data_IF_849417745886
#
_entry.id   IF_849417745886
#
_cell.length_a   1.000
_cell.length_b   1.000
_cell.length_c   1.000
_cell.angle_alpha   90.00
_cell.angle_beta   90.00
_cell.angle_gamma   90.00
#
_symmetry.space_group_name_H-M   'P 1'
#
loop_
_entity.id
_entity.type
_entity.pdbx_description
1 polymer ?
#
# COMPACT_ATOMS: atom_id res chain seq x y z
N UNK A 1 -11.78 7.33 78.14
CA UNK A 1 -11.96 8.25 78.10
C UNK A 1 -12.22 8.44 76.29
N UNK A 2 -13.47 8.56 76.21
CA UNK A 2 -14.33 8.79 74.32
C UNK A 2 -13.63 9.95 74.02
N UNK A 3 -13.11 10.13 73.02
CA UNK A 3 -13.13 11.11 72.02
C UNK A 3 -13.66 11.03 70.56
N UNK A 4 -15.39 11.59 70.46
CA UNK A 4 -16.00 11.33 69.09
C UNK A 4 -14.74 12.58 68.15
N UNK A 5 -14.39 12.44 66.79
CA UNK A 5 -14.47 13.26 65.53
C UNK A 5 -15.15 12.90 64.73
N UNK A 6 -16.43 14.44 64.79
CA UNK A 6 -17.35 14.71 63.34
C UNK A 6 -16.32 14.77 62.20
N UNK A 7 -16.40 14.06 61.28
CA UNK A 7 -16.26 14.30 60.17
C UNK A 7 -17.71 15.21 59.11
N UNK A 8 -16.91 16.40 58.81
CA UNK A 8 -17.62 16.90 57.60
C UNK A 8 -17.83 16.36 56.51
N UNK A 9 -18.51 15.98 55.83
CA UNK A 9 -18.81 15.90 54.57
C UNK A 9 -18.86 16.83 53.96
N UNK A 10 -18.03 17.26 53.03
CA UNK A 10 -18.05 18.51 52.13
C UNK A 10 -18.61 17.98 51.15
N UNK A 11 -20.31 18.16 50.15
CA UNK A 11 -20.36 17.86 48.79
C UNK A 11 -20.04 18.89 48.04
N UNK A 12 -18.63 18.78 47.37
CA UNK A 12 -18.74 19.42 46.03
C UNK A 12 -19.39 19.26 44.93
N UNK A 13 -20.19 19.62 44.68
CA UNK A 13 -21.45 19.45 42.91
C UNK A 13 -19.91 19.76 42.23
N UNK A 14 -19.52 18.81 41.77
CA UNK A 14 -19.00 18.45 40.52
C UNK A 14 -20.02 18.93 39.28
N UNK A 15 -19.88 20.01 38.55
CA UNK A 15 -20.34 20.89 37.60
C UNK A 15 -19.81 20.05 36.38
N UNK A 16 -20.37 18.76 35.71
CA UNK A 16 -20.18 18.78 34.47
C UNK A 16 -20.70 19.53 33.45
N UNK A 17 -19.82 20.71 32.92
CA UNK A 17 -20.24 21.09 31.72
C UNK A 17 -20.03 20.47 30.74
N UNK A 18 -20.94 19.65 29.70
CA UNK A 18 -21.08 19.07 28.78
C UNK A 18 -20.09 20.40 27.87
N UNK A 19 -19.17 20.62 27.56
CA UNK A 19 -18.28 21.57 26.40
C UNK A 19 -18.86 20.59 25.11
N UNK A 20 -19.91 21.17 24.81
CA UNK A 20 -20.45 20.83 23.00
C UNK A 20 -19.29 21.46 22.27
N UNK A 21 -18.01 20.45 21.91
CA UNK A 21 -17.35 20.85 21.39
C UNK A 21 -18.43 21.04 19.75
N UNK A 22 -18.61 22.73 19.55
CA UNK A 22 -18.76 22.35 18.47
C UNK A 22 -17.28 22.44 17.31
N UNK A 23 -17.36 21.11 16.63
CA UNK A 23 -16.10 20.69 15.85
C UNK A 23 -16.83 21.66 14.66
N UNK A 24 -16.16 22.72 14.35
CA UNK A 24 -15.49 23.66 13.66
C UNK A 24 -15.26 22.38 12.45
N UNK A 25 -16.22 22.79 11.71
CA UNK A 25 -16.40 22.17 9.91
C UNK A 25 -14.95 22.57 9.42
N UNK A 26 -14.15 21.60 9.62
CA UNK A 26 -12.50 21.72 8.84
C UNK A 26 -12.46 21.89 7.42
N UNK A 27 -12.30 22.31 6.97
CA UNK A 27 -12.07 23.31 5.47
C UNK A 27 -10.72 22.43 5.14
N UNK A 28 -11.13 21.44 4.01
CA UNK A 28 -9.48 20.47 3.89
C UNK A 28 -9.22 20.91 2.16
N UNK A 29 -8.21 21.74 2.02
CA UNK A 29 -7.66 21.40 0.39
C UNK A 29 -7.41 20.10 -0.04
N UNK A 30 -7.00 20.37 -1.35
CA UNK A 30 -6.57 19.13 -2.00
C UNK A 30 -5.24 18.77 -1.67
N UNK A 31 -4.01 19.72 -1.32
CA UNK A 31 -2.61 19.47 -0.54
C UNK A 31 -2.89 19.74 0.38
N UNK A 32 -3.64 19.84 1.11
CA UNK A 32 -4.31 19.05 2.89
C UNK A 32 -4.76 17.89 2.71
N UNK A 33 -5.39 17.57 1.57
CA UNK A 33 -5.74 16.07 1.57
C UNK A 33 -4.41 14.74 1.60
N UNK A 34 -3.77 15.51 0.45
CA UNK A 34 -2.54 14.58 -0.20
C UNK A 34 -1.47 14.35 0.84
N UNK A 35 -1.29 15.80 1.95
CA UNK A 35 -0.51 15.11 3.13
C UNK A 35 -0.72 14.44 4.19
N UNK A 36 -2.07 14.51 4.34
CA UNK A 36 -2.79 13.68 5.65
C UNK A 36 -2.88 12.21 5.46
N UNK A 37 -2.57 11.89 3.96
CA UNK A 37 -2.87 10.90 2.65
C UNK A 37 -1.29 9.69 3.55
N UNK A 38 -0.56 11.09 2.42
CA UNK A 38 0.89 10.57 3.11
C UNK A 38 1.71 10.43 4.32
N UNK A 39 1.08 11.01 5.25
CA UNK A 39 1.65 11.08 6.72
C UNK A 39 0.95 9.60 7.46
N UNK A 40 -0.40 9.11 7.09
CA UNK A 40 -1.55 8.69 7.78
C UNK A 40 -1.95 6.90 7.35
N UNK A 41 -1.46 6.79 6.21
CA UNK A 41 -2.18 6.07 5.39
C UNK A 41 -1.43 4.75 5.28
N UNK A 42 -2.18 3.34 5.90
CA UNK A 42 -1.70 2.44 6.20
C UNK A 42 -0.99 1.43 5.46
N UNK A 43 -1.30 1.53 3.92
CA UNK A 43 -0.79 1.59 2.81
C UNK A 43 0.38 1.90 2.43
N UNK A 44 1.25 2.98 2.94
CA UNK A 44 2.77 3.58 3.16
C UNK A 44 2.75 2.52 4.20
N UNK A 45 2.81 2.79 5.62
CA UNK A 45 3.16 1.97 6.89
C UNK A 45 3.06 0.32 5.99
N UNK A 46 2.53 0.12 5.43
CA UNK A 46 2.90 -1.60 5.11
C UNK A 46 4.03 -1.47 3.36
N UNK A 47 4.19 -0.72 2.57
CA UNK A 47 5.26 -0.38 1.93
C UNK A 47 6.42 0.00 2.85
N UNK A 48 6.92 0.08 4.11
CA UNK A 48 7.74 1.09 4.85
C UNK A 48 8.28 -0.10 5.39
N UNK A 49 7.31 -0.87 6.30
CA UNK A 49 7.70 -2.63 6.66
C UNK A 49 8.13 -3.72 6.14
N UNK A 50 7.98 -3.68 4.51
CA UNK A 50 8.57 -4.19 3.46
C UNK A 50 9.28 -4.25 3.19
N UNK A 51 10.01 -2.51 3.20
CA UNK A 51 11.38 -1.96 2.97
C UNK A 51 12.18 -2.59 4.28
N UNK A 52 11.36 -2.14 5.43
CA UNK A 52 12.49 -2.67 6.79
C UNK A 52 12.67 -4.04 6.81
N UNK A 53 12.13 -4.83 6.47
CA UNK A 53 12.36 -6.73 6.22
C UNK A 53 13.23 -6.97 5.29
N UNK A 54 13.20 -6.05 4.06
CA UNK A 54 14.52 -6.24 3.09
C UNK A 54 15.72 -5.79 3.61
N UNK A 55 15.79 -4.63 4.82
CA UNK A 55 17.28 -3.96 5.68
C UNK A 55 17.30 -4.89 6.29
N UNK A 56 16.35 -5.78 7.08
CA UNK A 56 16.99 -6.89 7.32
C UNK A 56 17.56 -8.19 7.05
N UNK A 57 16.70 -8.74 5.32
CA UNK A 57 17.42 -9.66 4.61
C UNK A 57 19.29 -9.40 4.53
N UNK A 58 19.35 -7.82 3.80
CA UNK A 58 20.48 -7.12 3.91
C UNK A 58 21.67 -7.55 4.95
N UNK A 59 21.33 -7.06 5.96
CA UNK A 59 21.66 -7.34 7.33
C UNK A 59 22.03 -8.86 7.74
N UNK A 60 20.92 -9.39 7.47
CA UNK A 60 21.23 -10.96 7.66
C UNK A 60 22.38 -12.05 6.75
N UNK A 61 22.29 -11.32 5.34
CA UNK A 61 23.27 -11.32 4.49
C UNK A 61 24.73 -11.22 4.64
N UNK A 62 25.09 -9.60 4.93
CA UNK A 62 25.67 -9.87 6.01
C UNK A 62 27.00 -10.43 7.02
N UNK A 63 25.78 -10.71 7.77
CA UNK A 63 25.70 -11.05 9.17
C UNK A 63 26.26 -12.59 8.92
N UNK A 64 26.06 -13.48 8.13
CA UNK A 64 26.33 -14.63 7.55
C UNK A 64 27.65 -14.41 6.74
N UNK A 65 28.48 -13.45 6.58
CA UNK A 65 30.07 -13.85 6.76
C UNK A 65 30.66 -14.25 8.20
N UNK A 66 30.25 -13.65 9.27
CA UNK A 66 30.82 -14.24 10.59
C UNK A 66 30.73 -15.35 11.11
N UNK A 67 31.33 -15.80 12.00
CA UNK A 67 31.06 -17.49 12.76
C UNK A 67 29.83 -17.34 13.48
N UNK A 68 29.75 -18.37 13.53
CA UNK A 68 28.24 -18.78 14.88
C UNK A 68 28.62 -19.04 15.35
N UNK A 69 28.12 -19.27 17.12
CA UNK A 69 28.40 -20.44 18.11
C UNK A 69 27.37 -20.84 18.47
N UNK A 70 27.50 -21.81 18.98
CA UNK A 70 26.56 -23.03 18.90
C UNK A 70 26.89 -24.00 20.51
N UNK A 71 26.18 -24.12 21.07
CA UNK A 71 26.00 -25.02 22.04
C UNK A 71 25.47 -26.30 22.13
N UNK A 72 26.08 -27.16 22.66
CA UNK A 72 24.86 -28.36 22.61
C UNK A 72 25.56 -29.22 23.58
N UNK A 73 24.32 -30.13 24.14
CA UNK A 73 24.96 -31.11 25.51
C UNK A 73 23.22 -32.35 25.11
N UNK A 74 24.01 -33.06 24.69
CA UNK A 74 23.56 -34.41 24.66
C UNK A 74 23.63 -35.78 25.61
N UNK A 75 21.92 -36.09 26.18
CA UNK A 75 21.76 -37.46 26.45
C UNK A 75 22.19 -38.90 26.40
N UNK A 76 22.13 -39.57 26.13
CA UNK A 76 21.53 -40.91 25.50
C UNK A 76 21.42 -42.25 26.02
N UNK A 77 20.54 -42.27 26.26
CA UNK A 77 20.43 -44.03 27.05
C UNK A 77 20.31 -45.17 25.87
N UNK A 78 21.00 -46.20 25.93
CA UNK A 78 21.05 -47.38 24.69
C UNK A 78 20.67 -48.54 25.85
N UNK A 79 20.08 -49.13 25.57
CA UNK A 79 19.92 -51.21 25.78
C UNK A 79 20.60 -51.99 24.61
N UNK A 80 21.58 -53.00 24.92
CA UNK A 80 22.07 -54.27 24.01
C UNK A 80 23.24 -53.81 23.89
N UNK A 81 23.37 -54.92 22.71
CA UNK A 81 25.07 -55.35 22.24
C UNK A 81 25.43 -53.76 21.54
N UNK A 82 26.62 -53.14 22.04
CA UNK A 82 26.97 -52.13 21.34
C UNK A 82 28.32 -51.77 21.93
N UNK A 83 29.22 -51.46 20.93
CA UNK A 83 30.26 -50.72 20.79
C UNK A 83 30.32 -49.33 21.49
N UNK A 84 30.96 -49.15 22.58
CA UNK A 84 30.63 -47.64 22.90
C UNK A 84 31.80 -46.83 22.82
N UNK A 85 31.76 -46.07 21.92
CA UNK A 85 33.07 -44.81 21.53
C UNK A 85 33.95 -44.03 22.36
N UNK A 86 33.09 -43.91 23.36
CA UNK A 86 33.65 -43.13 24.89
C UNK A 86 34.36 -44.06 25.45
N UNK A 87 33.80 -45.07 25.69
CA UNK A 87 34.75 -45.90 26.84
C UNK A 87 35.79 -47.13 26.19
N UNK A 88 35.42 -46.88 24.61
CA UNK A 88 36.26 -47.68 24.01
C UNK A 88 35.84 -49.48 24.76
N UNK A 89 35.00 -49.69 24.48
CA UNK A 89 34.51 -51.19 25.53
C UNK A 89 33.08 -51.72 24.50
N UNK A 90 33.14 -52.79 24.50
CA UNK A 90 31.71 -53.60 23.60
C UNK A 90 30.64 -53.77 25.50
N UNK A 91 29.84 -53.33 25.63
CA UNK A 91 28.52 -53.25 26.63
C UNK A 91 27.72 -54.29 25.96
N UNK A 92 27.26 -55.76 26.71
CA UNK A 92 25.94 -56.19 26.01
C UNK A 92 25.22 -56.27 26.96
N UNK A 93 24.18 -56.59 26.76
CA UNK A 93 22.98 -56.68 27.40
C UNK A 93 22.67 -55.86 28.74
N UNK A 94 22.98 -54.64 28.42
CA UNK A 94 22.99 -53.44 29.66
C UNK A 94 22.40 -52.14 29.44
N UNK A 95 22.07 -51.66 29.99
CA UNK A 95 22.41 -49.83 29.56
C UNK A 95 23.31 -49.23 29.84
N UNK A 96 23.98 -48.37 28.50
CA UNK A 96 24.98 -47.43 28.51
C UNK A 96 23.81 -46.04 28.69
N UNK A 97 24.62 -45.36 29.25
CA UNK A 97 24.33 -43.94 29.20
C UNK A 97 25.72 -42.86 28.84
N UNK A 98 25.11 -42.20 27.98
CA UNK A 98 26.40 -41.46 27.43
C UNK A 98 25.76 -39.93 27.48
N UNK A 99 26.61 -38.76 28.14
CA UNK A 99 26.30 -37.48 28.22
C UNK A 99 27.63 -36.81 27.02
N UNK A 100 27.56 -36.12 26.42
CA UNK A 100 28.33 -35.06 25.34
C UNK A 100 27.96 -33.52 25.70
N UNK A 101 28.86 -32.84 25.77
CA UNK A 101 28.86 -31.56 25.98
C UNK A 101 29.69 -30.55 24.69
N UNK A 102 29.15 -29.78 23.70
CA UNK A 102 30.10 -29.11 23.10
C UNK A 102 29.74 -27.85 23.30
N UNK A 103 30.89 -27.02 22.79
CA UNK A 103 30.77 -25.51 22.26
C UNK A 103 31.39 -25.38 20.79
N UNK A 104 30.61 -25.13 19.58
CA UNK A 104 31.54 -25.07 18.43
C UNK A 104 31.36 -23.66 17.62
N UNK A 105 31.92 -23.51 16.58
CA UNK A 105 32.07 -22.26 15.70
C UNK A 105 32.48 -22.56 14.47
N UNK A 106 31.39 -22.17 13.84
CA UNK A 106 31.55 -22.36 11.70
C UNK A 106 31.90 -21.48 10.86
N UNK A 107 32.74 -20.94 10.09
CA UNK A 107 32.32 -19.68 9.33
C UNK A 107 32.92 -20.23 8.01
N UNK A 108 32.32 -19.93 7.19
CA UNK A 108 32.51 -20.08 5.46
C UNK A 108 33.57 -19.01 5.01
N UNK A 109 34.67 -19.37 4.55
CA UNK A 109 35.98 -18.56 4.60
C UNK A 109 35.44 -18.13 2.92
N UNK A 110 35.04 -18.91 2.53
CA UNK A 110 34.96 -18.90 0.91
C UNK A 110 33.51 -19.76 -0.03
N UNK A 111 32.87 -19.52 -0.39
CA UNK A 111 31.78 -20.17 -1.30
C UNK A 111 31.41 -19.90 -2.52
N UNK A 112 32.35 -19.39 -3.46
CA UNK A 112 32.38 -19.52 -5.03
C UNK A 112 31.72 -17.99 -4.79
N UNK A 113 31.94 -17.07 -4.49
CA UNK A 113 31.75 -15.12 -4.15
C UNK A 113 30.21 -16.02 -3.68
N UNK A 114 29.13 -16.10 -4.07
CA UNK A 114 27.83 -16.72 -3.76
C UNK A 114 27.28 -15.05 -2.15
N UNK A 115 27.93 -15.56 -1.37
CA UNK A 115 27.53 -14.60 -0.23
C UNK A 115 27.76 -13.02 -0.63
N UNK A 116 29.31 -12.79 -1.47
CA UNK A 116 29.46 -11.40 -1.69
C UNK A 116 27.97 -11.13 -3.01
N UNK A 117 28.17 -11.85 -3.65
CA UNK A 117 27.18 -11.74 -4.47
C UNK A 117 25.52 -11.35 -3.80
N UNK A 118 25.16 -12.38 -2.97
CA UNK A 118 24.05 -12.33 -2.01
C UNK A 118 23.98 -10.91 -1.34
N UNK A 119 25.08 -10.54 -1.06
CA UNK A 119 24.81 -9.16 -0.25
C UNK A 119 24.28 -7.86 -1.51
N UNK A 120 25.24 -8.06 -2.93
CA UNK A 120 25.02 -7.09 -3.50
C UNK A 120 23.62 -7.35 -3.83
N UNK A 121 22.71 -8.16 -4.19
CA UNK A 121 21.71 -8.52 -4.46
C UNK A 121 20.13 -8.15 -3.71
N UNK A 122 20.81 -8.39 -2.31
CA UNK A 122 19.88 -8.08 -1.02
C UNK A 122 19.95 -6.36 -1.18
N UNK A 123 21.13 -5.77 -0.98
CA UNK A 123 21.21 -4.25 -1.22
C UNK A 123 20.30 -3.78 -2.85
N UNK A 124 20.37 -4.18 -3.96
CA UNK A 124 19.50 -3.72 -4.53
C UNK A 124 18.41 -3.77 -4.06
N UNK A 125 17.82 -5.50 -4.10
CA UNK A 125 16.79 -5.38 -3.48
C UNK A 125 15.56 -4.90 -2.49
N UNK A 126 16.59 -4.14 -1.36
CA UNK A 126 16.26 -2.65 -0.65
C UNK A 126 16.18 -1.62 -1.56
N UNK A 127 16.95 -1.15 -1.88
CA UNK A 127 16.53 -0.26 -3.19
C UNK A 127 15.24 -0.59 -3.24
N UNK A 128 15.17 -1.49 -4.38
CA UNK A 128 13.46 -1.59 -5.27
C UNK A 128 12.66 -1.84 -4.11
N UNK A 129 12.87 -1.81 -3.11
CA UNK A 129 12.19 -2.13 -1.95
C UNK A 129 11.47 -0.43 -1.53
N UNK A 130 12.73 0.44 -1.37
CA UNK A 130 12.04 1.63 -1.11
C UNK A 130 11.85 2.46 -2.17
N UNK A 131 11.67 2.37 -3.56
CA UNK A 131 11.36 2.46 -4.62
C UNK A 131 9.91 2.17 -4.74
N UNK A 132 9.56 0.87 -4.12
CA UNK A 132 8.12 0.05 -4.07
C UNK A 132 7.16 1.09 -3.05
N UNK A 133 7.95 2.10 -1.76
CA UNK A 133 7.31 3.21 -0.70
C UNK A 133 6.89 4.38 -1.76
N UNK A 134 7.58 4.84 -2.63
CA UNK A 134 7.74 5.58 -3.50
C UNK A 134 6.38 5.50 -4.47
N UNK A 135 6.69 4.20 -5.32
CA UNK A 135 5.13 3.56 -5.68
C UNK A 135 3.75 4.01 -4.91
N UNK A 136 3.96 3.45 -4.16
CA UNK A 136 2.81 3.53 -3.42
C UNK A 136 2.56 5.10 -2.68
N UNK A 137 3.56 5.58 -2.46
CA UNK A 137 2.84 7.47 -1.90
C UNK A 137 2.25 7.63 -3.58
N UNK A 138 2.76 7.80 -4.72
CA UNK A 138 2.81 8.37 -6.09
C UNK A 138 1.09 7.53 -5.96
N UNK A 139 0.92 6.54 -5.91
CA UNK A 139 -0.39 5.79 -6.53
C UNK A 139 -1.99 6.50 -5.62
N UNK A 140 -1.09 6.84 -3.99
CA UNK A 140 -2.44 7.32 -3.35
C UNK A 140 -2.43 8.78 -3.53
N UNK A 141 -1.35 9.46 -3.91
CA UNK A 141 -1.82 10.99 -4.52
C UNK A 141 -2.67 11.36 -6.11
N UNK A 142 -2.53 10.35 -6.76
CA UNK A 142 -3.01 10.27 -7.79
C UNK A 142 -4.97 8.93 -7.08
N UNK A 143 -5.13 8.86 -6.01
CA UNK A 143 -6.23 8.56 -5.56
C UNK A 143 -6.83 10.00 -5.33
N UNK A 144 -5.94 10.21 -3.86
CA UNK A 144 -6.81 11.37 -3.69
C UNK A 144 -7.24 12.30 -4.64
N UNK A 145 -6.66 12.91 -5.11
CA UNK A 145 -6.69 13.69 -6.33
C UNK A 145 -8.16 13.14 -6.73
N UNK A 146 -8.17 11.81 -7.24
CA UNK A 146 -9.36 11.63 -7.87
C UNK A 146 -10.63 11.49 -7.33
N UNK A 147 -10.57 11.26 -6.00
CA UNK A 147 -11.68 10.89 -4.97
C UNK A 147 -12.11 12.62 -4.70
N UNK A 148 -11.46 13.65 -4.45
CA UNK A 148 -11.04 15.14 -3.91
C UNK A 148 -12.62 15.57 -5.23
N UNK A 149 -12.06 15.33 -6.48
CA UNK A 149 -12.38 16.36 -7.50
C UNK A 149 -13.66 15.37 -7.70
N UNK A 150 -14.11 14.13 -7.75
CA UNK A 150 -14.85 13.36 -8.04
C UNK A 150 -15.80 13.95 -6.25
N UNK A 151 -15.46 14.19 -5.07
CA UNK A 151 -16.52 14.85 -4.39
C UNK A 151 -16.64 16.47 -4.27
N UNK A 152 -16.23 17.15 -4.91
CA UNK A 152 -16.70 18.17 -5.29
C UNK A 152 -17.50 18.23 -6.73
N UNK A 153 -17.16 17.60 -7.18
CA UNK A 153 -18.67 17.44 -8.44
C UNK A 153 -19.64 16.89 -8.18
N UNK A 154 -19.53 15.99 -7.08
CA UNK A 154 -21.23 15.57 -6.33
C UNK A 154 -21.72 16.78 -5.54
N UNK A 155 -20.86 17.55 -4.63
CA UNK A 155 -20.99 18.92 -4.08
C UNK A 155 -22.34 19.39 -4.94
N UNK A 156 -21.22 19.90 -6.21
CA UNK A 156 -21.77 21.23 -7.15
C UNK A 156 -23.01 20.36 -7.93
N UNK A 157 -23.19 19.11 -8.21
CA UNK A 157 -24.42 18.68 -8.73
C UNK A 157 -25.35 18.59 -7.68
N UNK A 158 -25.18 18.34 -6.37
CA UNK A 158 -26.45 18.44 -5.21
C UNK A 158 -26.90 19.63 -4.99
N UNK A 159 -26.16 20.96 -5.19
CA UNK A 159 -26.08 21.84 -5.33
C UNK A 159 -27.24 22.45 -6.37
N UNK A 160 -26.63 22.41 -7.56
CA UNK A 160 -28.02 22.50 -8.69
C UNK A 160 -28.86 21.52 -8.90
N UNK A 161 -28.91 20.63 -7.79
CA UNK A 161 -30.63 19.70 -7.83
C UNK A 161 -31.31 20.70 -7.04
N UNK A 162 -30.57 21.37 -5.90
CA UNK A 162 -31.45 22.41 -4.93
C UNK A 162 -32.23 23.46 -5.98
N UNK A 163 -31.72 23.85 -6.52
CA UNK A 163 -31.72 25.39 -7.09
C UNK A 163 -33.21 24.77 -8.59
N UNK A 164 -32.87 23.31 -9.00
CA UNK A 164 -34.02 22.83 -9.73
C UNK A 164 -35.24 22.27 -8.89
N UNK A 165 -35.05 21.82 -7.65
CA UNK A 165 -36.36 22.08 -6.67
C UNK A 165 -36.78 22.61 -6.35
N UNK A 166 -36.33 23.98 -6.28
CA UNK A 166 -36.76 25.29 -5.62
C UNK A 166 -37.15 25.90 -7.00
N UNK A 167 -37.00 25.46 -8.05
CA UNK A 167 -37.61 26.21 -9.36
C UNK A 167 -39.19 25.26 -9.45
N UNK A 168 -39.24 24.20 -9.31
CA UNK A 168 -39.94 23.02 -10.06
C UNK A 168 -40.95 23.14 -8.79
N UNK A 169 -40.29 23.33 -7.31
CA UNK A 169 -41.80 23.83 -6.63
C UNK A 169 -42.22 25.18 -6.76
N UNK A 170 -41.95 26.15 -7.07
CA UNK A 170 -42.56 27.41 -7.56
C UNK A 170 -43.64 27.51 -8.69
N UNK A 171 -43.11 26.57 -9.91
CA UNK A 171 -43.70 26.08 -10.95
C UNK A 171 -44.79 25.19 -10.62
N UNK A 172 -44.87 24.11 -9.92
CA UNK A 172 -46.20 23.36 -9.37
C UNK A 172 -47.05 24.66 -7.97
N UNK A 173 -46.71 25.63 -7.59
CA UNK A 173 -47.37 26.47 -6.84
C UNK A 173 -48.25 27.44 -7.95
N UNK A 174 -47.32 28.25 -8.86
CA UNK A 174 -48.49 28.58 -9.93
C UNK A 174 -49.58 27.80 -10.80
N UNK A 175 -48.87 26.48 -10.90
CA UNK A 175 -49.75 25.67 -11.78
C UNK A 175 -50.83 24.99 -10.86
N UNK A 176 -50.79 25.08 -9.84
CA UNK A 176 -51.91 25.02 -8.31
C UNK A 176 -53.21 26.14 -7.96
N UNK A 177 -52.88 27.31 -8.21
CA UNK A 177 -53.60 28.49 -8.27
C UNK A 177 -53.82 28.27 -9.41
N UNK A 178 -53.32 28.10 -11.07
CA UNK A 178 -54.08 28.15 -12.05
C UNK A 178 -55.43 27.28 -12.17
N UNK A 179 -54.59 25.98 -11.34
CA UNK A 179 -55.95 25.26 -11.73
C UNK A 179 -57.17 25.83 -10.95
N UNK A 180 -57.11 25.89 -9.82
CA UNK A 180 -57.89 26.81 -8.70
C UNK A 180 -59.53 27.75 -9.59
N UNK A 181 -58.06 28.57 -10.62
CA UNK A 181 -59.47 29.41 -11.14
C UNK A 181 -59.59 28.88 -12.49
N UNK A 182 -59.09 27.56 -12.76
CA UNK A 182 -59.96 26.97 -13.87
C UNK A 182 -59.29 26.63 -15.80
N UNK A 183 -58.10 27.60 -14.95
CA UNK A 183 -57.09 28.01 -16.32
C UNK A 183 -56.31 26.75 -16.46
N UNK A 184 -56.03 25.68 -16.09
CA UNK A 184 -54.68 24.87 -16.06
C UNK A 184 -55.58 23.13 -15.56
N UNK A 185 -55.57 21.95 -16.28
CA UNK A 185 -56.07 20.69 -16.31
C UNK A 185 -55.26 19.73 -14.95
N UNK A 186 -56.27 19.33 -14.39
CA UNK A 186 -55.22 17.94 -13.71
C UNK A 186 -54.16 17.42 -13.95
N UNK A 187 -54.16 16.82 -15.47
CA UNK A 187 -52.93 16.89 -16.18
C UNK A 187 -51.71 17.68 -15.49
N UNK A 188 -52.04 18.74 -16.04
CA UNK A 188 -51.08 19.90 -15.75
C UNK A 188 -50.32 19.67 -14.46
N UNK A 189 -51.44 19.47 -13.25
CA UNK A 189 -50.92 19.63 -12.16
C UNK A 189 -50.13 18.48 -11.75
N UNK A 190 -50.11 17.09 -12.12
CA UNK A 190 -49.76 15.86 -12.09
C UNK A 190 -48.92 16.30 -12.50
N UNK A 191 -48.39 16.67 -13.93
CA UNK A 191 -47.06 16.70 -14.19
C UNK A 191 -45.64 17.81 -13.42
N UNK A 192 -46.35 18.75 -13.02
CA UNK A 192 -45.10 19.95 -12.59
C UNK A 192 -45.31 19.14 -10.90
N UNK A 193 -46.16 18.38 -10.18
CA UNK A 193 -46.16 17.28 -9.02
C UNK A 193 -44.93 16.31 -9.55
N UNK A 194 -45.10 15.38 -10.43
CA UNK A 194 -44.25 14.64 -10.63
C UNK A 194 -43.09 15.11 -10.75
N UNK A 195 -43.05 16.53 -11.58
CA UNK A 195 -41.40 17.07 -11.87
C UNK A 195 -40.46 17.68 -9.95
N UNK A 196 -41.32 17.77 -9.66
CA UNK A 196 -40.75 18.42 -8.05
C UNK A 196 -39.96 17.01 -7.31
N UNK A 197 -41.40 15.93 -7.36
CA UNK A 197 -40.72 14.42 -6.87
C UNK A 197 -39.34 13.50 -7.35
N UNK A 198 -39.50 13.75 -9.41
CA UNK A 198 -38.01 13.61 -9.72
C UNK A 198 -37.34 13.99 -9.14
N UNK A 199 -37.23 15.95 -9.03
CA UNK A 199 -36.13 16.52 -8.71
C UNK A 199 -35.30 16.34 -7.21
N UNK A 200 -36.75 15.97 -6.45
CA UNK A 200 -36.32 15.43 -5.18
C UNK A 200 -35.54 14.24 -4.68
N UNK A 201 -36.00 13.26 -6.11
CA UNK A 201 -35.53 12.00 -5.90
C UNK A 201 -33.48 12.08 -6.67
N UNK A 202 -33.66 12.63 -7.24
CA UNK A 202 -32.46 13.02 -8.00
C UNK A 202 -31.32 13.75 -6.84
N UNK A 203 -31.93 14.47 -5.93
CA UNK A 203 -30.80 15.35 -4.77
C UNK A 203 -30.70 14.27 -4.21
N UNK A 204 -31.69 13.08 -3.50
CA UNK A 204 -31.64 12.11 -2.92
C UNK A 204 -30.15 11.29 -3.18
N UNK A 205 -30.55 10.77 -4.21
CA UNK A 205 -29.11 10.37 -5.33
C UNK A 205 -27.70 10.93 -5.21
N UNK A 206 -27.89 12.26 -5.58
CA UNK A 206 -26.30 13.08 -5.41
C UNK A 206 -26.24 13.37 -3.87
N UNK A 207 -26.65 13.42 -3.31
CA UNK A 207 -26.45 13.61 -1.88
C UNK A 207 -25.70 12.55 -1.15
N UNK A 208 -26.40 11.20 -1.65
CA UNK A 208 -25.44 9.97 -1.25
C UNK A 208 -24.47 9.50 -2.12
N UNK A 209 -24.74 10.02 -3.33
CA UNK A 209 -23.38 9.37 -4.14
C UNK A 209 -22.08 10.91 -3.55
N UNK A 210 -22.25 11.94 -3.11
CA UNK A 210 -21.76 12.76 -2.29
C UNK A 210 -21.11 12.44 -1.06
N UNK A 211 -21.80 11.84 -0.32
CA UNK A 211 -21.31 11.70 0.93
C UNK A 211 -20.37 10.54 1.18
N UNK A 212 -21.08 9.37 0.19
CA UNK A 212 -19.81 8.55 -0.28
C UNK A 212 -18.44 9.09 -0.79
N UNK A 213 -18.23 9.35 -1.94
CA UNK A 213 -17.33 10.31 -2.15
C UNK A 213 -16.11 10.76 -1.00
N UNK A 214 -16.93 11.74 -0.13
CA UNK A 214 -16.72 12.00 1.11
C UNK A 214 -16.12 11.24 1.93
N UNK A 215 -16.84 9.66 2.35
CA UNK A 215 -16.34 8.76 2.96
C UNK A 215 -14.69 8.23 2.60
N UNK A 216 -14.91 7.96 1.38
CA UNK A 216 -13.55 7.54 0.47
C UNK A 216 -12.65 8.13 0.98
N UNK A 217 -12.66 9.46 0.94
CA UNK A 217 -11.70 10.79 0.89
C UNK A 217 -11.11 10.84 2.03
N UNK A 218 -12.07 10.61 3.19
CA UNK A 218 -11.78 10.10 4.78
C UNK A 218 -11.14 9.08 5.24
N UNK A 219 -11.50 8.08 4.21
CA UNK A 219 -10.81 6.53 4.44
C UNK A 219 -9.52 6.57 4.08
N UNK A 220 -9.24 8.01 2.77
CA UNK A 220 -7.58 7.53 2.54
C UNK A 220 -6.84 8.40 3.26
N UNK A 221 -7.06 9.79 4.07
CA UNK A 221 -6.99 10.40 4.92
C UNK A 221 -6.59 9.88 6.15
N UNK A 222 -7.05 8.56 6.32
CA UNK A 222 -7.19 7.67 7.94
C UNK A 222 -8.40 8.82 8.84
N UNK A 223 -9.38 9.08 8.36
CA UNK A 223 -9.89 10.22 9.06
C UNK A 223 -11.32 9.57 9.73
N UNK A 224 -11.49 9.35 10.81
CA UNK A 224 -12.78 8.98 11.82
C UNK A 224 -14.18 9.35 10.61
N UNK A 225 -15.06 8.53 10.33
CA UNK A 225 -15.66 8.59 9.60
C UNK A 225 -17.08 9.92 9.93
N UNK A 226 -16.86 10.41 11.40
CA UNK A 226 -17.99 10.71 11.81
C UNK A 226 -17.32 12.38 12.04
N UNK A 227 -16.31 12.54 11.28
CA UNK A 227 -15.60 13.77 10.91
C UNK A 227 -16.42 14.64 9.68
N UNK A 228 -16.60 15.70 10.41
CA UNK A 228 -17.30 16.98 9.41
C UNK A 228 -16.03 17.38 8.76
N UNK A 229 -16.33 17.44 7.44
CA UNK A 229 -15.26 18.49 6.67
C UNK A 229 -15.67 19.03 5.39
N UNK A 230 -15.77 19.65 4.96
CA UNK A 230 -15.40 20.60 3.55
C UNK A 230 -14.22 20.66 2.64
N UNK A 231 -14.72 20.49 1.67
CA UNK A 231 -13.83 20.44 0.82
C UNK A 231 -14.10 22.15 0.11
N UNK A 232 -11.91 22.39 -0.13
CA UNK A 232 -11.98 23.75 -0.54
C UNK A 232 -12.44 23.39 -2.58
N UNK A 233 -13.10 24.85 -2.70
CA UNK A 233 -13.37 24.76 -4.53
C UNK A 233 -12.35 25.13 -5.14
N UNK A 234 -11.24 23.97 -6.44
CA UNK A 234 -10.79 24.50 -7.15
C UNK A 234 -11.02 25.72 -8.29
N UNK A 235 -10.23 27.41 -8.32
CA UNK A 235 -10.37 28.25 -9.52
C UNK A 235 -10.18 27.61 -11.15
N UNK A 236 -11.38 27.67 -11.61
CA UNK A 236 -11.35 26.69 -13.11
C UNK A 236 -10.41 27.91 -14.11
N UNK A 237 -9.99 29.41 -13.86
CA UNK A 237 -9.25 30.05 -14.83
C UNK A 237 -7.83 29.45 -14.57
N UNK A 238 -7.15 29.28 -13.19
CA UNK A 238 -5.85 28.83 -13.36
C UNK A 238 -5.21 27.73 -14.27
N UNK A 239 -6.56 27.03 -14.00
CA UNK A 239 -6.60 25.78 -14.74
C UNK A 239 -6.00 25.77 -16.30
N UNK A 240 -7.28 26.26 -16.59
CA UNK A 240 -7.52 26.73 -18.44
C UNK A 240 -6.11 27.21 -18.79
N UNK A 241 -5.67 28.69 -18.54
CA UNK A 241 -4.86 29.46 -18.64
C UNK A 241 -3.24 28.65 -18.61
N UNK A 242 -3.58 27.64 -17.87
CA UNK A 242 -2.19 26.41 -17.73
C UNK A 242 -2.16 25.53 -18.81
N UNK A 243 -3.37 25.41 -19.20
CA UNK A 243 -3.13 23.96 -20.06
C UNK A 243 -2.73 24.02 -21.59
N UNK A 244 -1.55 24.26 -21.38
CA UNK A 244 -0.65 24.05 -22.88
C UNK A 244 -0.87 22.65 -23.40
N UNK A 245 -0.97 23.03 -25.25
CA UNK A 245 -1.24 21.53 -25.73
C UNK A 245 -0.07 20.49 -24.80
N UNK A 246 0.62 20.01 -24.37
CA UNK A 246 1.30 19.07 -24.05
C UNK A 246 1.88 18.08 -24.97
N UNK A 247 3.07 17.74 -25.71
CA UNK A 247 3.46 16.79 -26.43
C UNK A 247 3.55 15.48 -25.45
N UNK A 248 2.40 14.30 -26.39
CA UNK A 248 2.58 12.97 -25.26
C UNK A 248 4.08 12.64 -25.07
N UNK A 249 5.16 12.77 -26.62
CA UNK A 249 6.17 12.24 -26.63
C UNK A 249 7.43 12.62 -25.09
N UNK A 250 7.10 14.42 -25.05
CA UNK A 250 7.83 14.94 -24.21
C UNK A 250 7.64 14.47 -22.71
N UNK A 251 5.80 14.28 -22.27
CA UNK A 251 5.87 14.06 -21.24
C UNK A 251 6.36 12.59 -20.92
N UNK A 252 6.31 11.73 -21.71
CA UNK A 252 6.85 10.32 -21.54
C UNK A 252 8.59 9.94 -21.53
N UNK A 253 8.85 10.83 -22.18
CA UNK A 253 10.31 11.18 -21.97
C UNK A 253 10.84 11.38 -20.39
N UNK A 254 10.06 12.91 -19.64
CA UNK A 254 10.28 13.11 -18.55
C UNK A 254 9.78 12.02 -17.38
N UNK A 255 8.65 11.17 -17.59
CA UNK A 255 8.29 10.71 -17.38
C UNK A 255 9.33 9.09 -16.97
N UNK A 256 9.64 8.06 -17.64
CA UNK A 256 10.16 7.60 -17.86
C UNK A 256 11.59 7.44 -16.99
N UNK A 257 12.24 9.06 -16.17
CA UNK A 257 13.28 9.18 -15.82
C UNK A 257 12.60 9.17 -14.41
N UNK A 258 11.60 9.74 -14.22
CA UNK A 258 11.05 10.34 -12.56
C UNK A 258 9.99 8.91 -11.72
N UNK A 259 9.53 8.18 -12.98
CA UNK A 259 8.33 7.08 -12.57
C UNK A 259 8.97 5.77 -11.56
N UNK A 260 8.39 5.88 -10.55
CA UNK A 260 8.79 4.81 -9.40
C UNK A 260 8.42 3.31 -10.06
N UNK A 261 7.59 2.76 -11.06
CA UNK A 261 7.05 1.53 -11.56
C UNK A 261 8.65 1.32 -12.53
N UNK A 262 9.22 2.68 -13.29
CA UNK A 262 10.19 2.16 -14.19
C UNK A 262 11.87 1.76 -13.52
N UNK A 263 11.67 2.80 -12.36
CA UNK A 263 13.14 2.98 -11.76
C UNK A 263 13.04 1.15 -10.84
N UNK A 264 12.17 0.97 -10.08
CA UNK A 264 11.48 -0.46 -9.72
C UNK A 264 12.46 -1.40 -10.70
N UNK A 265 11.53 -1.61 -11.43
CA UNK A 265 11.61 -2.79 -12.92
C UNK A 265 13.10 -2.53 -13.07
N UNK A 266 14.08 -1.75 -13.13
CA UNK A 266 14.86 -1.56 -13.66
C UNK A 266 16.48 -2.23 -12.50
N UNK A 267 15.72 -2.03 -11.34
CA UNK A 267 16.36 -2.32 -9.69
C UNK A 267 15.97 -3.67 -9.97
N UNK A 268 14.79 -4.38 -10.11
CA UNK A 268 14.81 -5.37 -9.83
C UNK A 268 15.22 -6.63 -11.49
N UNK A 269 15.55 -6.41 -12.16
CA UNK A 269 16.25 -6.67 -13.60
C UNK A 269 17.75 -7.12 -12.87
N UNK A 270 18.75 -5.73 -11.90
CA UNK A 270 19.83 -5.86 -11.63
C UNK A 270 19.69 -6.77 -10.39
N UNK A 271 18.84 -6.92 -9.88
CA UNK A 271 18.69 -8.22 -9.07
C UNK A 271 18.66 -9.83 -9.38
N UNK A 272 17.93 -9.58 -11.07
CA UNK A 272 17.53 -10.75 -11.01
C UNK A 272 19.62 -10.87 -12.03
N UNK A 273 19.98 -10.19 -12.71
CA UNK A 273 21.41 -10.45 -12.61
C UNK A 273 21.95 -11.14 -11.74
N UNK A 274 21.87 -10.11 -10.58
CA UNK A 274 22.90 -11.20 -9.74
C UNK A 274 22.42 -12.21 -9.40
N UNK A 275 21.47 -12.57 -9.66
CA UNK A 275 20.81 -14.26 -9.39
C UNK A 275 22.20 -14.88 -10.15
N UNK A 276 21.95 -14.88 -10.86
CA UNK A 276 22.89 -15.38 -12.27
C UNK A 276 24.21 -15.10 -11.67
N UNK A 277 24.72 -14.74 -11.22
CA UNK A 277 26.43 -14.42 -9.91
C UNK A 277 26.03 -15.85 -9.45
N UNK A 278 25.22 -15.69 -8.34
CA UNK A 278 25.29 -15.91 -7.26
C UNK A 278 24.63 -18.06 -7.76
N UNK A 279 23.91 -18.01 -8.55
CA UNK A 279 24.20 -19.61 -9.28
C UNK A 279 25.43 -20.33 -10.16
N UNK A 280 26.09 -19.49 -10.52
CA UNK A 280 27.45 -19.59 -11.08
C UNK A 280 28.35 -19.58 -9.64
N UNK A 281 28.10 -19.14 -8.86
CA UNK A 281 29.31 -19.41 -7.41
C UNK A 281 29.12 -21.17 -7.01
N UNK A 282 27.58 -22.38 -7.56
CA UNK A 282 27.69 -22.88 -7.24
C UNK A 282 28.64 -24.08 -7.88
N UNK A 283 29.19 -23.54 -8.50
CA UNK A 283 30.41 -24.21 -9.83
C UNK A 283 31.80 -24.37 -8.93
N UNK A 284 32.07 -23.71 -7.89
CA UNK A 284 33.44 -22.95 -7.55
C UNK A 284 33.45 -24.15 -5.82
N UNK A 285 34.67 -24.39 -5.70
CA UNK A 285 34.88 -24.68 -4.28
C UNK A 285 34.03 -24.22 -3.35
N UNK A 286 33.52 -24.77 -1.98
CA UNK A 286 33.87 -24.12 -0.72
C UNK A 286 34.76 -24.79 0.44
N UNK A 287 34.73 -23.41 1.18
CA UNK A 287 35.87 -23.48 2.14
C UNK A 287 35.38 -23.24 3.43
N UNK A 288 35.35 -24.02 4.57
CA UNK A 288 34.47 -23.96 5.91
C UNK A 288 35.88 -24.07 6.57
N UNK A 289 35.70 -23.00 7.90
CA UNK A 289 37.18 -23.01 9.37
C UNK A 289 35.57 -23.37 10.44
N UNK A 290 36.02 -24.39 11.17
CA UNK A 290 35.77 -25.19 12.41
C UNK A 290 36.21 -25.52 13.29
N UNK A 291 35.65 -24.78 14.60
CA UNK A 291 36.96 -24.97 15.62
C UNK A 291 35.06 -25.68 16.59
N UNK A 292 35.48 -26.26 16.92
CA UNK A 292 34.77 -26.85 18.65
C UNK A 292 35.55 -27.39 19.48
N UNK A 293 34.92 -27.24 20.99
CA UNK A 293 35.50 -27.87 22.64
C UNK A 293 34.59 -28.45 23.34
N UNK A 294 34.64 -29.69 23.08
CA UNK A 294 33.80 -30.68 24.14
C UNK A 294 34.36 -31.55 25.11
N UNK A 295 33.53 -32.38 25.86
CA UNK A 295 33.73 -33.30 26.32
C UNK A 295 32.66 -34.61 26.42
N UNK A 296 33.07 -35.18 27.00
CA UNK A 296 32.29 -36.68 26.73
C UNK A 296 32.05 -37.54 28.29
N UNK A 297 30.77 -38.37 28.58
CA UNK A 297 30.39 -39.25 29.42
C UNK A 297 30.38 -40.37 29.26
N UNK A 298 30.58 -41.93 29.62
CA UNK A 298 30.30 -42.56 29.76
C UNK A 298 29.70 -43.79 30.92
N UNK A 299 28.47 -43.91 30.93
CA UNK A 299 28.28 -45.04 31.75
C UNK A 299 29.29 -46.35 32.26
N UNK A 300 29.97 -47.04 31.27
CA UNK A 300 30.38 -48.05 30.40
C UNK A 300 32.08 -47.79 30.58
N UNK A 301 32.61 -46.55 31.08
CA UNK A 301 33.94 -46.51 31.26
C UNK A 301 34.34 -46.77 32.59
N UNK A 302 35.42 -47.78 32.00
CA UNK A 302 36.17 -48.54 33.23
C UNK A 302 37.32 -48.40 33.45
N UNK A 303 38.09 -48.04 34.69
CA UNK A 303 40.04 -47.88 34.92
C UNK A 303 40.13 -49.29 35.31
N UNK A 304 41.31 -49.88 35.88
CA UNK A 304 41.91 -50.65 36.08
C UNK A 304 42.66 -50.01 37.38
N UNK A 305 42.26 -50.90 38.62
CA UNK A 305 42.75 -50.30 39.72
C UNK A 305 44.64 -50.32 39.97
N UNK A 306 44.84 -52.19 39.46
CA UNK A 306 46.62 -52.32 39.66
C UNK A 306 46.57 -52.51 38.00
N UNK A 307 47.87 -52.14 37.57
CA UNK A 307 48.28 -52.10 36.08
C UNK A 307 48.59 -53.91 35.99
N UNK A 308 48.87 -54.64 36.90
CA UNK A 308 49.16 -55.81 36.61
C UNK A 308 47.99 -56.75 37.10
N UNK A 309 47.08 -56.51 37.70
CA UNK A 309 45.62 -57.04 37.64
C UNK A 309 44.70 -57.02 37.07
N UNK A 310 44.13 -57.11 36.01
CA UNK A 310 43.00 -56.96 35.18
C UNK A 310 41.68 -57.02 35.42
N UNK A 311 41.38 -58.05 36.48
CA UNK A 311 40.09 -58.18 37.16
C UNK A 311 39.80 -57.10 37.71
N UNK A 312 40.42 -55.95 38.48
CA UNK A 312 40.45 -55.06 39.48
C UNK A 312 40.07 -53.89 38.52
N UNK A 313 38.73 -53.53 38.40
CA UNK A 313 38.37 -52.37 37.49
C UNK A 313 37.21 -51.47 38.39
N UNK A 314 37.27 -50.14 38.53
CA UNK A 314 36.39 -49.36 38.64
C UNK A 314 35.91 -48.67 37.47
N UNK A 315 34.31 -48.24 38.24
CA UNK A 315 33.65 -46.90 37.16
C UNK A 315 34.08 -45.88 37.47
N UNK A 316 34.71 -45.16 36.28
CA UNK A 316 35.04 -43.54 36.37
C UNK A 316 34.46 -42.80 36.67
N UNK A 317 33.72 -41.57 37.74
CA UNK A 317 33.01 -41.02 38.05
C UNK A 317 32.60 -40.05 37.09
N UNK A 318 31.45 -39.44 37.00
CA UNK A 318 31.20 -38.30 35.66
C UNK A 318 31.93 -36.80 35.68
N UNK A 319 32.34 -36.56 37.20
CA UNK A 319 33.17 -35.34 36.93
C UNK A 319 34.71 -35.37 36.40
N UNK A 320 34.90 -37.02 37.30
CA UNK A 320 36.32 -36.83 36.60
C UNK A 320 36.70 -37.40 34.79
N UNK A 321 35.32 -37.79 34.20
CA UNK A 321 35.16 -37.60 32.72
C UNK A 321 35.38 -36.81 32.21
N UNK A 322 34.55 -36.15 32.81
CA UNK A 322 34.36 -34.02 32.01
C UNK A 322 35.56 -33.82 32.26
N UNK A 323 36.41 -33.94 33.12
CA UNK A 323 37.47 -33.33 33.16
C UNK A 323 38.88 -34.02 32.12
N UNK A 324 38.47 -35.18 31.98
CA UNK A 324 39.48 -36.05 31.77
C UNK A 324 39.50 -35.72 29.69
N UNK A 325 38.28 -36.31 29.63
CA UNK A 325 37.52 -35.47 28.08
C UNK A 325 37.57 -34.58 27.45
N UNK A 326 38.01 -33.76 27.91
CA UNK A 326 38.07 -32.39 27.41
C UNK A 326 39.12 -32.70 26.18
N UNK A 327 38.38 -31.69 24.88
CA UNK A 327 38.74 -32.10 23.74
C UNK A 327 38.77 -30.86 22.87
N UNK A 328 39.46 -30.51 21.97
CA UNK A 328 39.56 -29.25 21.00
C UNK A 328 40.23 -29.75 19.94
N UNK A 329 39.20 -29.24 18.83
CA UNK A 329 39.07 -29.56 17.56
C UNK A 329 39.05 -28.38 16.97
N UNK A 330 39.53 -28.34 15.86
CA UNK A 330 39.68 -26.88 14.57
C UNK A 330 40.13 -27.90 13.18
N UNK A 331 39.69 -27.63 12.22
CA UNK A 331 39.28 -27.97 10.93
C UNK A 331 39.12 -27.75 10.10
N UNK A 332 39.74 -27.64 8.97
CA UNK A 332 39.54 -26.77 7.49
C UNK A 332 39.29 -27.59 6.46
N UNK A 333 38.00 -27.64 5.86
CA UNK A 333 37.45 -28.24 5.30
C UNK A 333 36.96 -27.63 3.38
N UNK A 334 37.76 -28.20 2.75
CA UNK A 334 37.51 -27.71 1.18
C UNK A 334 36.77 -29.06 0.60
N UNK A 335 35.85 -28.38 -0.20
CA UNK A 335 34.90 -28.90 -0.95
C UNK A 335 34.91 -28.59 -2.31
N UNK A 336 35.00 -29.46 -3.55
CA UNK A 336 35.34 -29.37 -4.80
C UNK A 336 33.71 -30.01 -5.24
N UNK A 337 33.53 -29.29 -6.01
CA UNK A 337 31.93 -30.02 -6.54
C UNK A 337 32.69 -30.39 -8.01
N UNK A 338 32.70 -31.72 -8.22
CA UNK A 338 33.08 -31.98 -9.44
C UNK A 338 32.00 -32.77 -10.36
N UNK A 339 31.02 -33.24 -9.83
CA UNK A 339 29.71 -33.70 -10.73
C UNK A 339 28.77 -33.47 -9.45
N UNK A 340 27.28 -32.79 -9.89
CA UNK A 340 26.49 -32.35 -9.21
C UNK A 340 25.24 -32.35 -9.97
N UNK A 341 25.28 -33.36 -10.82
CA UNK A 341 23.27 -34.17 -11.32
C UNK A 341 23.34 -33.19 -12.12
N UNK A 342 23.77 -32.22 -12.78
CA UNK A 342 23.49 -31.22 -13.53
C UNK A 342 22.68 -29.91 -12.87
N UNK A 343 22.66 -29.81 -11.07
CA UNK A 343 22.21 -28.83 -10.50
C UNK A 343 22.63 -27.52 -10.45
N UNK A 344 23.50 -28.13 -11.00
CA UNK A 344 24.59 -26.31 -11.01
C UNK A 344 24.28 -25.53 -12.24
N UNK A 345 23.80 -26.21 -13.56
CA UNK A 345 23.56 -25.76 -14.80
C UNK A 345 22.43 -25.64 -15.09
N UNK A 346 21.18 -26.14 -14.18
CA UNK A 346 19.87 -26.01 -14.25
C UNK A 346 19.23 -24.77 -13.17
N UNK A 347 20.11 -24.52 -11.85
CA UNK A 347 20.18 -23.38 -11.26
C UNK A 347 20.65 -22.23 -12.33
N UNK A 348 21.64 -22.04 -13.18
CA UNK A 348 22.25 -21.12 -14.16
C UNK A 348 21.07 -21.00 -14.92
N UNK A 349 20.28 -22.20 -15.57
CA UNK A 349 19.50 -21.83 -16.56
C UNK A 349 17.94 -21.00 -15.92
N UNK A 350 17.94 -21.73 -14.99
CA UNK A 350 16.70 -21.05 -14.15
C UNK A 350 16.94 -19.28 -13.80
N UNK A 351 18.15 -19.18 -13.87
CA UNK A 351 18.53 -17.50 -13.00
C UNK A 351 18.01 -16.85 -14.85
N UNK A 352 19.31 -17.30 -15.40
CA UNK A 352 19.36 -16.63 -16.71
C UNK A 352 17.40 -16.34 -17.31
N UNK A 353 16.35 -17.55 -17.32
CA UNK A 353 14.97 -17.12 -17.47
C UNK A 353 14.67 -16.13 -16.58
N UNK A 354 15.01 -15.85 -15.40
CA UNK A 354 14.46 -15.30 -14.41
C UNK A 354 15.02 -13.56 -14.50
N UNK A 355 15.89 -13.73 -15.36
CA UNK A 355 16.68 -12.71 -15.99
C UNK A 355 15.57 -11.80 -17.00
N UNK A 356 15.14 -12.73 -18.17
CA UNK A 356 14.60 -12.79 -19.31
C UNK A 356 13.16 -11.97 -19.17
N UNK A 357 12.40 -12.99 -17.97
CA UNK A 357 11.50 -12.75 -17.62
C UNK A 357 11.33 -10.92 -16.39
N UNK A 358 12.54 -10.52 -15.49
CA UNK A 358 12.41 -9.36 -15.47
C UNK A 358 13.14 -8.11 -16.69
N UNK A 359 13.64 -8.52 -17.26
CA UNK A 359 13.57 -7.63 -18.79
C UNK A 359 11.95 -7.68 -19.41
N UNK A 360 11.36 -8.62 -19.60
CA UNK A 360 10.13 -8.13 -20.42
C UNK A 360 9.11 -7.73 -19.37
N UNK A 361 9.37 -7.61 -17.79
CA UNK A 361 8.45 -6.58 -16.96
C UNK A 361 9.08 -5.40 -16.70
N UNK A 362 10.15 -5.10 -16.90
CA UNK A 362 10.98 -3.83 -17.53
C UNK A 362 9.99 -2.97 -18.64
N UNK A 363 9.96 -4.36 -19.94
CA UNK A 363 9.20 -3.23 -21.06
C UNK A 363 8.04 -3.11 -20.74
N UNK A 364 7.18 -4.08 -20.14
CA UNK A 364 5.73 -4.08 -19.93
C UNK A 364 5.33 -3.03 -18.88
N UNK A 365 6.40 -2.21 -18.31
CA UNK A 365 6.13 -1.34 -17.62
C UNK A 365 6.31 0.09 -18.18
N UNK A 366 7.19 -0.30 -19.10
CA UNK A 366 7.24 1.17 -20.62
C UNK A 366 6.52 1.37 -21.13
N UNK A 367 5.91 0.11 -21.44
CA UNK A 367 4.73 0.11 -22.53
C UNK A 367 3.72 0.47 -21.65
N UNK A 368 2.75 0.35 -20.49
CA UNK A 368 2.17 0.77 -19.96
C UNK A 368 2.17 1.92 -19.58
N UNK A 369 3.52 2.31 -19.22
CA UNK A 369 3.43 4.03 -19.07
C UNK A 369 3.32 5.10 -20.19
N UNK A 370 4.02 4.42 -21.44
CA UNK A 370 3.53 4.83 -22.58
C UNK A 370 2.34 5.29 -22.88
N UNK A 371 1.27 3.88 -22.53
CA UNK A 371 -0.07 4.07 -23.22
C UNK A 371 -0.82 4.85 -22.35
N UNK A 372 -0.57 5.58 -20.71
CA UNK A 372 -0.99 5.55 -19.72
C UNK A 372 -0.67 7.41 -19.92
N UNK A 373 0.51 7.66 -20.52
CA UNK A 373 0.60 9.35 -20.49
C UNK A 373 -0.19 9.41 -22.15
N UNK A 374 0.03 8.83 -22.97
CA UNK A 374 -1.00 8.95 -23.60
C UNK A 374 -2.36 9.05 -23.64
N UNK A 375 -2.92 8.68 -23.49
CA UNK A 375 -4.12 8.57 -22.53
C UNK A 375 -4.70 9.64 -21.69
N UNK A 376 -3.72 10.13 -21.16
CA UNK A 376 -3.79 11.45 -20.18
C UNK A 376 -3.78 12.06 -21.24
N UNK A 377 -2.86 12.81 -21.69
CA UNK A 377 -2.99 13.51 -23.31
C UNK A 377 -3.94 13.84 -24.26
N UNK A 378 -4.84 12.69 -24.66
CA UNK A 378 -6.01 12.46 -25.51
C UNK A 378 -7.05 12.64 -24.28
N UNK A 379 -7.45 12.09 -23.33
CA UNK A 379 -8.27 12.58 -21.88
C UNK A 379 -8.00 14.13 -21.83
N UNK A 380 -7.28 15.05 -21.85
CA UNK A 380 -7.27 16.53 -21.78
C UNK A 380 -7.95 16.77 -22.76
N UNK A 381 -7.36 16.77 -24.20
CA UNK A 381 -8.22 17.68 -24.91
C UNK A 381 -9.26 16.93 -25.42
N UNK A 382 -9.82 15.55 -25.16
CA UNK A 382 -11.67 15.58 -24.77
C UNK A 382 -12.04 16.38 -23.95
N UNK A 383 -11.22 16.66 -23.05
CA UNK A 383 -11.99 17.29 -21.90
C UNK A 383 -12.51 18.78 -21.90
N UNK A 384 -11.20 19.52 -22.91
CA UNK A 384 -11.16 20.77 -22.83
C UNK A 384 -12.22 20.77 -24.18
N UNK A 385 -12.51 20.16 -25.21
CA UNK A 385 -13.81 20.16 -26.36
C UNK A 385 -15.07 19.84 -25.82
N UNK A 386 -15.21 18.94 -24.49
CA UNK A 386 -16.68 18.80 -24.15
C UNK A 386 -16.60 19.82 -23.19
N UNK A 387 -16.07 20.54 -22.25
CA UNK A 387 -16.15 21.78 -21.63
C UNK A 387 -17.01 22.67 -22.36
N UNK A 388 -16.22 23.03 -23.83
CA UNK A 388 -16.09 24.55 -25.09
C UNK A 388 -17.64 24.03 -25.25
N UNK A 389 -17.93 22.64 -25.47
CA UNK A 389 -19.33 22.33 -26.27
C UNK A 389 -20.66 22.12 -24.92
N UNK A 390 -20.48 21.81 -24.06
CA UNK A 390 -20.97 21.46 -23.01
C UNK A 390 -21.45 23.24 -22.30
N UNK A 391 -20.44 24.36 -22.29
CA UNK A 391 -21.25 25.56 -22.40
C UNK A 391 -21.69 26.12 -23.10
N UNK A 392 -21.74 26.21 -24.50
CA UNK A 392 -22.23 26.76 -25.40
C UNK A 392 -23.91 25.94 -25.36
N UNK A 393 -23.88 24.66 -25.31
CA UNK A 393 -25.24 23.17 -24.78
C UNK A 393 -25.97 24.24 -23.60
N UNK A 394 -25.40 24.49 -22.45
CA UNK A 394 -26.16 25.21 -21.47
C UNK A 394 -26.66 26.79 -21.93
N UNK A 395 -25.86 27.40 -22.23
CA UNK A 395 -25.93 28.85 -22.49
C UNK A 395 -27.60 28.49 -23.68
N UNK A 396 -27.32 27.77 -24.29
CA UNK A 396 -28.52 27.61 -25.61
C UNK A 396 -30.00 27.14 -24.67
N UNK A 397 -29.75 26.28 -23.96
CA UNK A 397 -30.61 25.21 -23.13
C UNK A 397 -31.07 26.47 -22.35
N UNK A 398 -30.44 27.22 -21.34
CA UNK A 398 -31.05 28.26 -20.84
C UNK A 398 -31.54 29.50 -21.49
N UNK A 399 -31.42 30.19 -22.58
CA UNK A 399 -32.00 30.99 -23.24
C UNK A 399 -33.18 30.29 -24.19
N UNK A 400 -33.46 28.96 -24.69
CA UNK A 400 -34.80 28.39 -24.87
C UNK A 400 -35.42 27.63 -23.56
N UNK A 401 -35.08 27.72 -22.53
CA UNK A 401 -35.97 27.91 -21.20
C UNK A 401 -36.54 28.74 -20.67
N UNK A 402 -35.64 29.94 -20.76
CA UNK A 402 -36.21 30.94 -20.61
C UNK A 402 -37.40 31.71 -21.16
N UNK A 403 -36.97 31.73 -22.81
CA UNK A 403 -37.95 32.00 -23.97
C UNK A 403 -39.28 30.78 -24.31
N UNK A 404 -39.43 30.00 -23.62
CA UNK A 404 -40.18 29.01 -23.23
C UNK A 404 -41.12 29.17 -22.04
N UNK A 405 -40.59 29.79 -21.03
CA UNK A 405 -41.26 30.09 -19.74
C UNK A 405 -42.07 31.46 -20.31
N UNK A 406 -41.62 32.32 -20.53
CA UNK A 406 -42.15 33.98 -20.86
C UNK A 406 -43.68 33.49 -21.45
N UNK A 407 -43.04 32.42 -22.81
CA UNK A 407 -44.00 32.16 -23.64
C UNK A 407 -45.45 31.11 -23.06
N UNK A 408 -45.13 30.26 -22.02
CA UNK A 408 -46.05 29.54 -21.54
C UNK A 408 -46.58 30.54 -20.06
N UNK A 409 -45.90 31.62 -19.23
CA UNK A 409 -46.55 32.52 -18.11
C UNK A 409 -47.68 33.51 -19.33
N UNK A 410 -47.43 33.60 -20.22
CA UNK A 410 -48.95 34.45 -20.81
C UNK A 410 -49.73 33.48 -21.60
N UNK A 411 -50.03 31.93 -21.69
CA UNK A 411 -50.59 31.27 -22.23
C UNK A 411 -50.18 30.66 -23.66
N UNK A 412 -48.90 31.11 -24.39
CA UNK A 412 -48.71 30.63 -25.49
C UNK A 412 -47.63 29.53 -25.93
N UNK A 413 -47.26 29.30 -24.46
CA UNK A 413 -47.19 27.02 -24.69
C UNK A 413 -47.87 26.55 -23.65
N UNK A 414 -47.50 25.12 -24.19
CA UNK A 414 -47.84 24.04 -22.75
C UNK A 414 -47.69 23.47 -21.86
N UNK A 415 -47.61 23.57 -20.87
CA UNK A 415 -46.69 22.20 -20.38
C UNK A 415 -45.54 21.86 -19.92
N UNK A 416 -46.03 20.86 -21.57
CA UNK A 416 -45.05 19.76 -21.93
C UNK A 416 -43.79 20.20 -22.87
N UNK A 417 -44.03 21.58 -23.26
CA UNK A 417 -43.00 22.53 -24.42
C UNK A 417 -42.03 22.57 -22.97
N UNK A 418 -42.41 23.49 -21.87
CA UNK A 418 -42.02 24.09 -20.82
C UNK A 418 -41.37 23.39 -20.15
N UNK A 419 -41.78 21.89 -19.99
CA UNK A 419 -41.29 20.70 -19.16
C UNK A 419 -39.97 20.22 -19.62
N UNK A 420 -40.37 20.03 -21.14
CA UNK A 420 -39.14 19.47 -22.11
C UNK A 420 -38.54 20.88 -21.79
N UNK A 421 -38.05 21.54 -22.13
CA UNK A 421 -37.35 23.06 -22.12
C UNK A 421 -36.40 22.73 -20.88
N UNK A 422 -36.94 22.92 -19.81
CA UNK A 422 -36.51 22.76 -18.46
C UNK A 422 -35.44 21.40 -17.88
N UNK A 423 -35.77 20.15 -18.70
CA UNK A 423 -35.41 19.06 -18.39
C UNK A 423 -33.72 18.89 -19.18
N UNK A 424 -34.23 19.76 -20.29
CA UNK A 424 -33.12 19.56 -21.50
C UNK A 424 -31.86 21.01 -20.64
N UNK A 425 -32.14 21.96 -19.90
CA UNK A 425 -31.72 22.81 -19.46
C UNK A 425 -30.74 22.53 -18.12
N UNK A 426 -31.30 21.55 -17.42
CA UNK A 426 -31.01 20.85 -16.17
C UNK A 426 -29.94 19.34 -16.34
N UNK A 427 -30.52 19.07 -17.75
CA UNK A 427 -28.87 18.16 -17.88
C UNK A 427 -27.87 19.17 -18.69
N UNK A 428 -28.17 19.75 -19.40
CA UNK A 428 -26.89 20.67 -20.45
C UNK A 428 -26.00 21.42 -18.64
N UNK A 429 -27.21 22.12 -17.65
CA UNK A 429 -26.18 22.70 -16.85
C UNK A 429 -25.43 21.59 -15.88
N UNK A 430 -25.88 19.97 -15.83
CA UNK A 430 -25.08 18.63 -15.16
C UNK A 430 -24.28 18.46 -16.09
N UNK A 431 -24.28 18.49 -17.10
CA UNK A 431 -22.74 18.20 -18.55
C UNK A 431 -22.15 19.24 -18.39
N UNK A 432 -22.14 20.45 -17.82
CA UNK A 432 -21.72 21.60 -17.55
C UNK A 432 -20.52 21.23 -16.99
N UNK A 433 -21.16 21.01 -15.57
CA UNK A 433 -20.35 21.20 -14.14
C UNK A 433 -19.75 19.76 -13.75
N UNK A 434 -20.22 18.85 -14.80
CA UNK A 434 -19.00 17.23 -15.03
C UNK A 434 -18.02 17.43 -15.72
N UNK A 435 -18.27 18.33 -16.95
CA UNK A 435 -16.86 18.46 -17.92
C UNK A 435 -15.79 19.92 -17.39
N UNK A 436 -16.40 20.53 -16.99
CA UNK A 436 -15.48 21.81 -15.49
C UNK A 436 -14.84 20.98 -15.10
N UNK A 437 -15.22 20.28 -14.24
CA UNK A 437 -14.37 19.57 -13.31
C UNK A 437 -13.37 18.73 -13.67
N UNK A 438 -13.67 17.50 -14.85
CA UNK A 438 -13.02 16.84 -15.81
C UNK A 438 -12.20 17.67 -16.58
N UNK A 439 -12.14 18.70 -16.74
CA UNK A 439 -10.69 19.22 -17.62
C UNK A 439 -10.15 19.67 -16.14
N UNK A 440 -10.49 19.73 -14.88
CA UNK A 440 -9.33 20.19 -14.07
C UNK A 440 -8.97 18.81 -13.58
N UNK A 441 -9.41 17.54 -13.65
CA UNK A 441 -8.77 16.58 -13.08
C UNK A 441 -7.73 16.28 -14.53
N UNK A 442 -8.03 16.43 -15.49
CA UNK A 442 -7.27 15.68 -16.58
C UNK A 442 -6.15 16.48 -16.58
N UNK A 443 -6.06 17.62 -16.38
CA UNK A 443 -5.15 18.34 -16.79
C UNK A 443 -3.80 18.08 -15.41
N UNK A 444 -4.53 18.10 -14.10
CA UNK A 444 -3.82 17.66 -12.70
C UNK A 444 -3.00 16.02 -13.17
N UNK A 445 -3.94 15.18 -13.47
CA UNK A 445 -3.32 13.79 -14.34
C UNK A 445 -1.49 14.24 -14.88
N UNK A 446 -1.52 15.22 -15.97
CA UNK A 446 -0.17 15.12 -16.70
C UNK A 446 0.78 15.75 -16.39
N UNK A 447 0.39 16.82 -14.93
CA UNK A 447 0.71 17.23 -13.84
C UNK A 447 1.87 16.35 -12.76
N UNK A 448 1.27 15.71 -12.79
CA UNK A 448 1.66 14.26 -12.15
C UNK A 448 3.10 13.35 -12.87
N UNK A 449 2.34 13.28 -14.21
CA UNK A 449 3.82 12.01 -14.94
C UNK A 449 4.52 13.62 -15.15
N UNK A 450 4.61 14.46 -15.16
CA UNK A 450 5.92 15.49 -15.02
C UNK A 450 6.48 15.62 -14.14
N UNK A 451 5.89 15.49 -12.70
CA UNK A 451 6.52 15.71 -11.59
C UNK A 451 6.10 16.76 -10.99
N UNK A 452 5.13 17.56 -11.62
CA UNK A 452 4.89 19.01 -10.92
C UNK A 452 3.80 19.07 -9.98
N UNK A 453 3.95 19.57 -8.87
CA UNK A 453 3.07 19.48 -7.51
C UNK A 453 1.79 20.08 -7.53
N UNK A 454 0.65 18.77 -7.39
CA UNK A 454 -0.69 18.98 -7.42
C UNK A 454 -1.19 20.44 -6.44
N UNK A 455 -1.01 20.93 -6.56
CA UNK A 455 -1.80 22.48 -5.99
C UNK A 455 -2.96 23.05 -6.90
N UNK A 456 -3.82 23.61 -6.43
CA UNK A 456 -4.99 24.74 -6.92
C UNK A 456 -4.79 25.88 -6.46
N UNK A 457 -4.15 26.74 -7.72
CA UNK A 457 -3.79 28.23 -7.49
C UNK A 457 -5.23 28.48 -6.66
N UNK A 458 -5.32 29.30 -5.49
CA UNK A 458 -6.30 29.91 -4.82
C UNK A 458 -5.96 31.39 -4.74
N UNK A 459 -6.40 32.42 -6.24
CA UNK A 459 -6.29 33.87 -6.20
C UNK A 459 -7.23 34.19 -5.71
#
# INVERSE_FOLDING_TARGET
>A
MKRFYYSAVIFTGFFLGTNNLIQAQQVVGVAEAIRMTLERNVQIKQAELSKDLAAQDLFQSKSNLLPDLSASVDQNFRYGFAFDLTSAQIVNNAWTRTTAGSVGSRVNLFQGFQQVNQIKANKLQLESSATQVDKVKNDLVLNVLVNYLEAITNHELMVASEDQIALSKQQFSLDSIQFSVGNKTLADIAKSKNQVATNELNKVNLKNSYEMSLLTLKQLMEMPPETSISLERPSLESVLLNAEDKNAIDVYQKALIRQPDILKSALDKEVALKQIDIAKGGYYPTLNLSVSYGTNYSSATTRQTDPLDITTVYRVPFSRQISDNKSFFTGLSLAVPIFSKNQNKVNVAKAKIGLKQAEANEQLAKNNLNKAVNQAVLDVNAAKQKYTSATVAFESAETAYKATKERYDIGMANSLELFTAQTERNKAEFDLIQAKYNVIFRSKIIDYYLGNPIQFDNN
#
